data_IF_756339980902
#
_entry.id   IF_756339980902
#
_cell.length_a   1.000
_cell.length_b   1.000
_cell.length_c   1.000
_cell.angle_alpha   90.00
_cell.angle_beta   90.00
_cell.angle_gamma   90.00
#
_symmetry.space_group_name_H-M   'P 1'
#
loop_
_entity.id
_entity.type
_entity.pdbx_description
1 polymer ?
#
# COMPACT_ATOMS: atom_id res chain seq x y z
N UNK A 1 52.11 7.13 -2.80
CA UNK A 1 52.43 6.30 -1.83
C UNK A 1 51.26 5.06 -1.56
N UNK A 2 51.20 4.30 -2.98
CA UNK A 2 50.44 2.99 -3.06
C UNK A 2 50.59 1.91 -2.30
N UNK A 3 50.18 1.74 -1.12
CA UNK A 3 50.35 0.80 0.01
C UNK A 3 49.33 -0.23 -0.81
N UNK A 4 49.52 -1.33 -1.18
CA UNK A 4 48.86 -2.21 -2.24
C UNK A 4 47.94 -2.58 -2.23
N UNK A 5 46.66 -2.71 -3.01
CA UNK A 5 45.60 -3.32 -2.71
C UNK A 5 46.10 -5.27 -3.07
N UNK A 6 46.95 -5.30 -3.38
CA UNK A 6 47.65 -6.75 -3.71
C UNK A 6 47.97 -7.38 -2.23
N UNK A 7 48.31 -6.44 -1.21
CA UNK A 7 48.65 -6.57 0.20
C UNK A 7 47.26 -7.14 0.68
N UNK A 8 46.48 -5.95 0.74
CA UNK A 8 44.84 -6.42 0.97
C UNK A 8 44.18 -7.92 0.66
N UNK A 9 44.28 -8.25 -0.50
CA UNK A 9 43.69 -8.60 -1.39
C UNK A 9 44.65 -10.36 -0.58
N UNK A 10 45.81 -10.24 -0.62
CA UNK A 10 46.62 -11.77 -0.01
C UNK A 10 46.69 -11.60 1.06
N UNK A 11 46.31 -10.97 2.13
CA UNK A 11 45.70 -10.93 3.27
C UNK A 11 44.30 -11.68 3.57
N UNK A 12 43.57 -10.85 3.19
CA UNK A 12 42.14 -11.82 2.56
C UNK A 12 42.11 -12.83 2.55
N UNK A 13 43.35 -13.70 1.89
CA UNK A 13 43.42 -15.01 1.03
C UNK A 13 44.02 -15.75 2.19
N UNK A 14 44.66 -15.33 2.99
CA UNK A 14 45.11 -15.86 4.03
C UNK A 14 44.47 -15.89 5.65
N UNK A 15 43.81 -15.23 5.47
CA UNK A 15 42.48 -15.23 7.12
C UNK A 15 41.40 -15.91 6.02
N UNK A 16 41.53 -16.73 5.27
CA UNK A 16 39.79 -16.88 4.44
C UNK A 16 38.79 -17.45 5.41
N UNK A 17 38.76 -18.26 6.50
CA UNK A 17 37.79 -18.28 7.47
C UNK A 17 37.24 -16.94 8.06
N UNK A 18 38.32 -16.37 8.71
CA UNK A 18 37.14 -14.73 9.19
C UNK A 18 36.72 -13.67 8.35
N UNK A 19 37.61 -13.49 7.12
CA UNK A 19 37.08 -12.77 6.04
C UNK A 19 36.10 -13.32 4.62
N UNK A 20 36.00 -15.09 4.78
CA UNK A 20 34.26 -15.73 4.61
C UNK A 20 33.28 -14.98 5.46
N UNK A 21 33.41 -15.15 6.85
CA UNK A 21 32.61 -14.81 7.48
C UNK A 21 31.91 -13.99 7.72
N UNK A 22 32.67 -12.80 7.82
CA UNK A 22 32.53 -11.03 8.02
C UNK A 22 31.74 -10.65 6.28
N UNK A 23 32.11 -11.70 5.21
CA UNK A 23 31.45 -11.26 3.92
C UNK A 23 29.92 -11.97 4.25
N UNK A 24 30.00 -13.20 4.53
CA UNK A 24 28.50 -13.72 4.47
C UNK A 24 27.99 -12.97 5.31
N UNK A 25 28.18 -12.37 6.43
CA UNK A 25 27.40 -11.79 7.56
C UNK A 25 26.76 -10.55 6.91
N UNK A 26 27.61 -9.76 6.32
CA UNK A 26 27.10 -8.63 5.20
C UNK A 26 25.96 -8.73 3.50
N UNK A 27 26.49 -10.48 3.41
CA UNK A 27 25.59 -10.61 2.28
C UNK A 27 24.52 -10.96 2.66
N UNK A 28 24.12 -11.87 3.54
CA UNK A 28 22.84 -12.24 4.12
C UNK A 28 22.05 -10.95 4.44
N UNK A 29 22.55 -9.58 5.39
CA UNK A 29 21.80 -9.02 5.81
C UNK A 29 21.66 -7.61 4.38
N UNK A 30 22.41 -7.69 3.33
CA UNK A 30 21.98 -7.43 1.96
C UNK A 30 20.86 -7.68 1.17
N UNK A 31 21.02 -9.56 1.16
CA UNK A 31 19.91 -10.16 0.85
C UNK A 31 18.56 -9.95 1.86
N UNK A 32 18.32 -9.79 2.97
CA UNK A 32 17.21 -9.94 3.32
C UNK A 32 16.68 -8.53 2.95
N UNK A 33 17.58 -7.62 3.01
CA UNK A 33 17.28 -6.21 2.92
C UNK A 33 16.49 -5.62 1.60
N UNK A 34 17.06 -6.78 0.31
CA UNK A 34 16.39 -6.72 -0.80
C UNK A 34 15.50 -7.56 -1.04
N UNK A 35 15.39 -8.62 -0.20
CA UNK A 35 13.94 -9.56 -0.07
C UNK A 35 12.75 -8.78 -0.08
N UNK A 36 13.02 -8.03 1.54
CA UNK A 36 12.03 -6.87 1.43
C UNK A 36 11.68 -5.97 0.66
N UNK A 37 12.82 -5.49 -0.04
CA UNK A 37 12.13 -4.39 -1.36
C UNK A 37 11.64 -5.38 -2.48
N UNK A 38 11.95 -6.28 -2.58
CA UNK A 38 11.79 -6.98 -3.65
C UNK A 38 9.86 -7.22 -3.41
N UNK A 39 9.85 -7.65 -2.12
CA UNK A 39 8.39 -7.68 -1.58
C UNK A 39 7.25 -7.04 -1.85
N UNK A 40 7.45 -5.67 -1.18
CA UNK A 40 7.15 -4.57 -1.09
C UNK A 40 7.07 -4.21 -2.82
N UNK A 41 7.96 -4.07 -3.65
CA UNK A 41 7.69 -4.31 -5.34
C UNK A 41 6.35 -4.93 -5.84
N UNK A 42 6.84 -6.32 -5.60
CA UNK A 42 5.75 -6.97 -6.34
C UNK A 42 4.47 -6.99 -5.70
N UNK A 43 4.40 -6.76 -4.30
CA UNK A 43 2.69 -6.07 -3.91
C UNK A 43 2.33 -5.11 -5.10
N UNK A 44 3.21 -3.74 -4.63
CA UNK A 44 3.02 -2.35 -5.76
C UNK A 44 2.07 -3.12 -6.98
N UNK A 45 3.33 -3.46 -7.68
CA UNK A 45 2.74 -4.33 -9.15
C UNK A 45 1.89 -4.85 -9.23
N UNK A 46 1.86 -5.87 -8.01
CA UNK A 46 0.17 -7.02 -7.94
C UNK A 46 -1.33 -5.52 -8.36
N UNK A 47 -0.82 -4.87 -7.47
CA UNK A 47 -2.12 -3.82 -7.21
C UNK A 47 -2.39 -3.06 -7.99
N UNK A 48 -1.41 -2.20 -8.70
CA UNK A 48 -1.45 -1.62 -9.96
C UNK A 48 -2.29 -2.04 -10.95
N UNK A 49 -1.89 -3.42 -11.39
CA UNK A 49 -2.25 -4.29 -12.54
C UNK A 49 -3.91 -4.41 -12.22
N UNK A 50 -4.42 -4.64 -11.11
CA UNK A 50 -5.31 -4.83 -10.39
C UNK A 50 -6.45 -3.26 -10.92
N UNK A 51 -5.69 -2.21 -10.86
CA UNK A 51 -6.76 -0.88 -10.95
C UNK A 51 -6.91 -0.11 -12.56
N UNK A 52 -8.40 0.46 -12.75
CA UNK A 52 -8.96 1.27 -13.86
C UNK A 52 -8.22 2.35 -13.88
N UNK A 53 -7.02 2.87 -14.79
CA UNK A 53 -6.24 3.92 -15.15
C UNK A 53 -7.40 5.26 -14.69
N UNK A 54 -9.10 5.26 -14.50
CA UNK A 54 -9.70 6.36 -14.99
C UNK A 54 -10.59 6.53 -13.62
N UNK A 55 -10.00 4.84 -12.85
CA UNK A 55 -11.05 5.39 -11.30
C UNK A 55 -9.86 5.83 -10.32
N UNK A 56 -10.73 7.30 -9.65
CA UNK A 56 -9.69 8.48 -8.61
C UNK A 56 -10.56 7.65 -7.52
N UNK A 57 -9.43 7.77 -6.35
CA UNK A 57 -9.58 7.70 -5.07
C UNK A 57 -9.81 9.54 -4.37
N UNK A 58 -10.45 9.77 -3.76
CA UNK A 58 -10.42 11.09 -3.68
C UNK A 58 -11.06 10.69 -2.04
N UNK A 59 -9.73 11.63 -1.16
CA UNK A 59 -9.65 11.66 0.08
C UNK A 59 -9.56 13.11 0.48
N UNK A 60 -9.61 13.37 2.10
CA UNK A 60 -9.71 14.76 2.39
C UNK A 60 -8.25 15.25 2.78
N UNK A 61 -7.97 16.13 2.20
CA UNK A 61 -6.53 16.56 2.15
C UNK A 61 -5.68 16.30 3.38
N UNK A 62 -4.73 15.93 3.57
CA UNK A 62 -3.77 15.68 5.03
C UNK A 62 -4.58 13.95 5.52
N UNK A 63 -5.58 13.11 5.32
CA UNK A 63 -5.59 11.93 5.53
C UNK A 63 -4.58 11.00 4.81
N UNK A 64 -3.98 10.01 5.41
CA UNK A 64 -3.19 8.98 5.32
C UNK A 64 -4.17 7.92 5.05
N UNK A 65 -4.96 7.38 4.79
CA UNK A 65 -5.81 6.34 5.16
C UNK A 65 -7.52 6.73 4.61
N UNK A 66 -8.02 5.43 3.96
CA UNK A 66 -9.52 5.77 3.96
C UNK A 66 -10.66 5.80 4.96
N UNK A 67 -10.11 5.57 6.24
CA UNK A 67 -10.81 5.58 7.50
C UNK A 67 -10.64 6.86 8.24
N UNK A 68 -9.61 7.62 8.24
CA UNK A 68 -8.96 8.95 8.49
C UNK A 68 -9.82 10.09 7.73
N UNK A 69 -10.48 9.85 6.35
CA UNK A 69 -11.10 10.57 5.30
C UNK A 69 -12.03 11.27 5.50
N UNK A 70 -12.25 11.50 6.35
CA UNK A 70 -13.92 12.32 6.66
C UNK A 70 -14.28 13.87 5.87
N UNK A 71 -15.50 13.03 4.81
CA UNK A 71 -15.73 14.23 3.68
C UNK A 71 -17.32 14.57 3.78
N UNK A 72 -17.88 16.14 3.81
CA UNK A 72 -19.48 15.85 3.99
C UNK A 72 -19.75 15.57 2.67
N UNK A 73 -20.93 15.62 2.65
CA UNK A 73 -21.97 15.17 1.47
C UNK A 73 -21.84 16.52 0.64
N UNK A 74 -22.15 17.87 1.19
CA UNK A 74 -21.88 18.94 0.29
C UNK A 74 -20.45 19.17 -0.74
N UNK A 75 -19.66 18.33 0.17
CA UNK A 75 -17.94 18.42 -0.63
C UNK A 75 -18.13 17.52 -1.89
N UNK A 76 -18.93 15.93 -1.46
CA UNK A 76 -19.13 14.72 -2.24
C UNK A 76 -20.18 15.56 -3.69
N UNK A 77 -21.15 16.20 -2.93
CA UNK A 77 -22.02 17.31 -4.31
C UNK A 77 -21.36 18.33 -5.43
N UNK A 78 -20.07 18.81 -4.38
CA UNK A 78 -19.49 19.64 -5.35
C UNK A 78 -18.15 19.03 -6.39
N UNK A 79 -17.91 17.87 -5.54
CA UNK A 79 -17.13 16.94 -6.84
C UNK A 79 -17.74 16.17 -7.53
N UNK A 80 -18.97 15.46 -7.46
CA UNK A 80 -19.91 14.94 -8.53
C UNK A 80 -19.89 15.90 -9.56
N UNK A 81 -20.48 17.31 -9.45
CA UNK A 81 -21.03 18.21 -10.12
C UNK A 81 -19.49 18.77 -10.93
N UNK A 82 -18.30 17.98 -11.16
CA UNK A 82 -17.27 18.84 -11.46
C UNK A 82 -17.59 18.34 -13.37
N UNK A 83 -16.96 19.22 -14.52
CA UNK A 83 -16.86 18.16 -15.40
C UNK A 83 -15.57 17.90 -15.98
N UNK A 84 -15.76 16.41 -16.56
CA UNK A 84 -15.06 15.31 -17.20
C UNK A 84 -15.31 13.93 -16.22
N UNK A 85 -16.00 13.85 -15.14
CA UNK A 85 -16.60 12.32 -14.26
C UNK A 85 -17.29 11.66 -15.66
N UNK A 86 -17.04 10.42 -15.99
CA UNK A 86 -17.29 9.78 -16.56
C UNK A 86 -19.16 9.54 -16.25
N UNK A 87 -20.11 9.23 -17.22
CA UNK A 87 -21.67 9.13 -16.94
C UNK A 87 -22.06 7.36 -16.88
N UNK A 88 -23.14 7.13 -16.17
CA UNK A 88 -23.41 5.36 -16.24
C UNK A 88 -24.45 5.75 -16.92
N UNK A 89 -25.03 4.90 -17.65
CA UNK A 89 -26.37 4.27 -18.07
C UNK A 89 -27.20 4.99 -17.55
N UNK A 90 -27.43 4.93 -16.73
CA UNK A 90 -28.82 5.57 -15.97
C UNK A 90 -28.16 7.52 -16.10
N UNK A 91 -27.30 8.06 -16.43
CA UNK A 91 -27.24 9.39 -16.85
C UNK A 91 -26.93 9.91 -15.23
N UNK A 92 -26.04 9.72 -14.69
CA UNK A 92 -25.56 9.69 -13.18
C UNK A 92 -23.98 9.82 -13.45
N UNK A 93 -23.73 10.88 -13.15
CA UNK A 93 -21.73 10.78 -12.82
C UNK A 93 -21.43 9.40 -12.15
N UNK A 94 -20.76 9.00 -12.65
CA UNK A 94 -20.30 7.96 -11.90
C UNK A 94 -18.80 8.51 -10.37
N UNK A 95 -19.55 8.82 -10.02
CA UNK A 95 -19.14 8.98 -7.92
C UNK A 95 -19.63 8.38 -7.18
N UNK A 96 -19.13 7.77 -6.44
CA UNK A 96 -19.56 7.03 -5.13
C UNK A 96 -18.78 7.52 -3.84
N UNK A 97 -20.11 8.10 -3.06
CA UNK A 97 -19.78 7.90 -1.85
C UNK A 97 -19.67 7.20 -0.49
N UNK A 98 -17.91 6.54 -0.51
CA UNK A 98 -17.51 5.88 -0.01
C UNK A 98 -17.33 5.77 1.82
N UNK A 99 -18.06 5.31 2.58
CA UNK A 99 -17.31 5.37 3.84
C UNK A 99 -16.98 3.80 4.72
N UNK A 100 -15.88 3.86 5.14
CA UNK A 100 -14.75 2.85 5.95
C UNK A 100 -14.94 3.08 7.32
N UNK A 101 -15.69 2.39 8.44
CA UNK A 101 -15.36 2.72 9.78
C UNK A 101 -15.35 1.08 9.95
N UNK A 102 -14.66 1.33 11.44
CA UNK A 102 -14.24 0.05 12.52
C UNK A 102 -15.87 -0.31 13.34
N UNK A 103 -16.19 -1.20 13.45
CA UNK A 103 -17.29 -1.45 14.12
C UNK A 103 -17.05 -2.61 15.34
N UNK A 104 -17.43 -2.61 16.62
CA UNK A 104 -16.87 -3.62 17.20
C UNK A 104 -18.58 -4.42 17.33
N UNK A 105 -18.61 -5.78 16.83
CA UNK A 105 -19.62 -6.80 16.78
C UNK A 105 -19.00 -7.96 17.97
N UNK A 106 -19.64 -7.93 19.15
CA UNK A 106 -19.71 -9.25 19.50
C UNK A 106 -20.62 -10.56 19.18
N UNK A 107 -19.70 -11.68 19.60
CA UNK A 107 -20.12 -12.56 19.30
C UNK A 107 -20.23 -13.44 20.58
N UNK A 108 -21.16 -14.66 19.66
CA UNK A 108 -20.95 -15.85 21.10
C UNK A 108 -20.08 -16.88 21.60
N UNK A 109 -18.84 -16.64 20.44
CA UNK A 109 -17.75 -17.03 20.85
C UNK A 109 -16.78 -15.79 21.52
N UNK A 110 -17.06 -14.72 21.51
CA UNK A 110 -16.32 -13.10 21.86
C UNK A 110 -17.33 -12.27 22.37
N UNK A 111 -17.79 -12.47 23.72
CA UNK A 111 -18.61 -11.26 24.37
C UNK A 111 -18.09 -9.88 24.27
N UNK A 112 -16.70 -10.01 24.18
CA UNK A 112 -15.80 -8.92 24.36
C UNK A 112 -15.89 -7.87 22.85
N UNK A 113 -16.67 -8.13 21.93
CA UNK A 113 -16.20 -7.63 20.92
C UNK A 113 -15.08 -8.04 20.21
N UNK A 114 -15.68 -7.91 18.41
CA UNK A 114 -14.62 -8.33 17.67
C UNK A 114 -14.37 -7.03 16.37
N UNK A 115 -13.19 -5.84 16.51
CA UNK A 115 -13.40 -5.32 15.80
C UNK A 115 -13.31 -5.57 13.95
N UNK A 116 -14.19 -5.16 13.60
CA UNK A 116 -14.86 -5.68 12.13
C UNK A 116 -15.27 -4.19 11.38
N UNK A 117 -14.44 -4.22 9.83
CA UNK A 117 -14.36 -2.98 9.22
C UNK A 117 -15.65 -2.99 8.40
N UNK A 118 -15.93 -2.27 8.18
CA UNK A 118 -17.45 -1.61 7.51
C UNK A 118 -17.20 -0.82 6.48
N UNK A 119 -17.87 -1.30 5.34
CA UNK A 119 -17.33 -0.42 3.80
C UNK A 119 -18.92 0.03 3.23
N UNK A 120 -19.47 0.98 3.50
CA UNK A 120 -20.07 1.70 2.95
C UNK A 120 -19.92 2.00 1.51
N UNK A 121 -20.58 1.83 0.43
CA UNK A 121 -20.82 1.55 -0.50
C UNK A 121 -22.69 2.43 -1.41
N UNK A 122 -22.32 3.29 -2.56
CA UNK A 122 -23.46 3.11 -2.83
C UNK A 122 -23.66 2.16 -4.28
N UNK A 123 -24.78 2.15 -4.61
CA UNK A 123 -25.13 1.06 -5.70
C UNK A 123 -24.02 1.29 -7.43
N UNK A 124 -24.19 2.99 -7.51
CA UNK A 124 -22.84 3.37 -8.40
C UNK A 124 -22.08 2.80 -8.32
N UNK A 125 -21.29 2.12 -6.46
CA UNK A 125 -19.87 2.28 -6.33
C UNK A 125 -19.97 0.48 -6.61
N UNK A 126 -20.78 -0.12 -6.39
CA UNK A 126 -20.35 -1.56 -6.83
C UNK A 126 -20.31 -1.41 -8.45
N UNK A 127 -20.93 -0.98 -9.10
CA UNK A 127 -21.02 -1.10 -10.79
C UNK A 127 -19.72 -0.39 -11.51
N UNK A 128 -18.89 0.47 -10.89
CA UNK A 128 -17.86 0.82 -10.83
C UNK A 128 -16.68 0.25 -10.77
N UNK A 129 -17.03 -1.08 -10.33
CA UNK A 129 -15.80 -2.11 -10.12
C UNK A 129 -15.72 -3.38 -11.06
#
# INVERSE_FOLDING_TARGET
MQIPLSYNLRNLAVRKATTAMTALGIALTVAVLLAVLALVEGLRASFVAGGHPLHLLVMRKGATAELTSVMSPETFQTIRSKPGIARAASGEAMASLELVTGINLENEDQPGGMNVTLRGLTTLGFEMR
#
